data_IF_433864421949
#
_entry.id   IF_433864421949
#
_cell.length_a   1.000
_cell.length_b   1.000
_cell.length_c   1.000
_cell.angle_alpha   90.00
_cell.angle_beta   90.00
_cell.angle_gamma   90.00
#
_symmetry.space_group_name_H-M   'P 1'
#
loop_
_entity.id
_entity.type
_entity.pdbx_description
1 polymer ?
#
# COMPACT_ATOMS: atom_id res chain seq x y z
N UNK A 1 -57.36 -5.35 -13.16
CA UNK A 1 -56.50 -4.51 -12.92
C UNK A 1 -55.40 -4.82 -11.76
N UNK A 2 -54.76 -5.59 -12.46
CA UNK A 2 -53.59 -6.11 -11.48
C UNK A 2 -51.59 -4.89 -11.32
N UNK A 3 -52.14 -4.16 -10.41
CA UNK A 3 -50.54 -3.37 -10.48
C UNK A 3 -49.54 -4.01 -9.80
N UNK A 4 -48.53 -4.62 -10.60
CA UNK A 4 -47.18 -5.25 -10.38
C UNK A 4 -45.93 -4.02 -9.75
N UNK A 5 -46.58 -3.55 -8.80
CA UNK A 5 -45.25 -2.95 -7.98
C UNK A 5 -43.86 -3.34 -8.32
N UNK A 6 -42.94 -3.84 -9.26
CA UNK A 6 -41.46 -3.93 -8.82
C UNK A 6 -40.81 -2.97 -8.11
N UNK A 7 -40.92 -3.05 -6.83
CA UNK A 7 -39.68 -2.51 -6.49
C UNK A 7 -38.56 -2.80 -7.03
N UNK A 8 -37.74 -2.12 -7.74
CA UNK A 8 -36.02 -2.07 -8.24
C UNK A 8 -35.59 -1.82 -6.71
N UNK A 9 -35.26 -3.34 -6.91
CA UNK A 9 -34.16 -3.35 -5.39
C UNK A 9 -32.53 -2.81 -6.29
N UNK A 10 -32.47 -1.24 -6.01
CA UNK A 10 -31.05 -0.47 -6.32
C UNK A 10 -30.41 -1.58 -5.31
N UNK A 11 -29.05 -2.25 -6.38
CA UNK A 11 -28.32 -2.72 -5.92
C UNK A 11 -27.04 -2.16 -5.14
N UNK A 12 -26.56 -2.15 -4.24
CA UNK A 12 -26.08 -1.16 -3.13
C UNK A 12 -24.41 -1.39 -4.24
N UNK A 13 -23.86 -0.02 -4.48
CA UNK A 13 -22.42 -0.74 -5.23
C UNK A 13 -21.67 -1.45 -4.39
N UNK A 14 -20.99 -1.65 -4.82
CA UNK A 14 -20.30 -2.83 -4.05
C UNK A 14 -18.90 -2.14 -3.46
N UNK A 15 -18.54 -2.11 -2.22
CA UNK A 15 -17.04 -1.25 -1.74
C UNK A 15 -15.99 -1.77 -2.11
N UNK A 16 -15.38 -0.68 -2.76
CA UNK A 16 -13.92 -0.62 -3.26
C UNK A 16 -12.65 -1.24 -2.16
N UNK A 17 -11.73 -1.69 -2.35
CA UNK A 17 -10.69 -1.96 -1.41
C UNK A 17 -9.61 -2.15 -2.34
N UNK A 18 -8.84 -1.12 -1.76
CA UNK A 18 -7.19 -1.02 -3.05
C UNK A 18 -6.01 -1.72 -1.59
N UNK A 19 -5.40 -2.61 -1.98
CA UNK A 19 -4.82 -3.01 -1.30
C UNK A 19 -3.20 -2.61 -1.93
N UNK A 20 -2.25 -1.77 -1.02
CA UNK A 20 -1.14 -2.09 -1.31
C UNK A 20 0.11 -2.38 0.05
N UNK A 21 1.00 -3.77 -0.70
CA UNK A 21 1.43 -4.59 -0.16
C UNK A 21 3.05 -4.75 -0.62
N UNK A 22 3.75 -4.25 0.59
CA UNK A 22 5.48 -4.44 0.37
C UNK A 22 6.07 -5.94 -0.21
N UNK A 23 4.89 -7.09 0.17
CA UNK A 23 5.30 -8.43 0.33
C UNK A 23 4.02 -9.05 -0.38
N UNK A 24 3.85 -10.37 -1.19
CA UNK A 24 3.21 -10.83 -1.38
C UNK A 24 3.34 -12.42 -1.62
N UNK A 25 2.74 -13.54 -1.16
CA UNK A 25 3.02 -14.87 -1.86
C UNK A 25 2.11 -15.03 -2.88
N UNK A 26 2.60 -15.88 -4.20
CA UNK A 26 3.67 -16.77 -3.95
C UNK A 26 4.72 -15.53 -5.11
N UNK A 27 5.01 -14.36 -5.36
CA UNK A 27 5.92 -13.66 -5.79
C UNK A 27 7.21 -13.34 -4.63
N UNK A 28 7.07 -13.66 -3.30
CA UNK A 28 7.94 -13.51 -2.35
C UNK A 28 7.74 -14.76 -1.55
N UNK A 29 9.34 -15.31 -0.69
CA UNK A 29 9.22 -15.63 0.06
C UNK A 29 8.31 -15.84 1.18
N UNK A 30 7.98 -16.86 1.97
CA UNK A 30 7.08 -16.82 3.20
C UNK A 30 7.26 -15.78 3.96
N UNK A 31 6.34 -15.04 4.63
CA UNK A 31 6.50 -14.05 5.83
C UNK A 31 4.54 -14.01 6.24
N UNK A 32 4.93 -13.49 7.28
CA UNK A 32 3.65 -12.64 8.13
C UNK A 32 3.10 -11.67 6.61
N UNK A 33 3.52 -10.57 6.62
CA UNK A 33 2.74 -9.81 5.79
C UNK A 33 2.74 -10.39 4.13
N UNK A 34 3.43 -11.28 3.62
CA UNK A 34 3.54 -11.97 1.97
C UNK A 34 2.06 -12.62 2.58
N UNK A 35 1.53 -13.35 3.48
CA UNK A 35 1.18 -14.23 3.61
C UNK A 35 -0.62 -12.86 3.56
N UNK A 36 -1.00 -12.10 4.69
CA UNK A 36 -1.76 -11.06 4.76
C UNK A 36 -2.35 -10.56 3.55
N UNK A 37 -1.09 -9.82 2.58
CA UNK A 37 -0.83 -9.47 1.62
C UNK A 37 -1.64 -10.32 0.47
N UNK A 38 -1.47 -11.69 0.30
CA UNK A 38 -2.37 -12.96 -0.22
C UNK A 38 -3.28 -13.30 0.27
N UNK A 39 -3.54 -13.14 1.16
CA UNK A 39 -4.95 -13.89 2.04
C UNK A 39 -6.25 -13.11 2.16
N UNK A 40 -5.87 -11.61 2.73
CA UNK A 40 -6.78 -10.67 3.23
C UNK A 40 -7.04 -10.37 1.78
N UNK A 41 -6.95 -9.30 0.57
CA UNK A 41 -7.33 -9.40 -0.46
C UNK A 41 -8.59 -10.60 -0.98
N UNK A 42 -8.09 -11.72 -0.84
CA UNK A 42 -9.05 -12.40 -0.94
C UNK A 42 -9.99 -12.70 -0.62
N UNK A 43 -10.26 -12.85 1.25
CA UNK A 43 -10.89 -13.05 1.99
C UNK A 43 -11.84 -11.60 1.91
N UNK A 44 -11.78 -10.36 1.17
CA UNK A 44 -12.36 -9.34 1.44
C UNK A 44 -12.94 -9.37 0.18
N UNK A 45 -12.67 -10.08 -0.70
CA UNK A 45 -13.42 -10.68 -2.30
C UNK A 45 -14.46 -11.22 -1.90
N UNK A 46 -14.22 -12.36 -1.27
CA UNK A 46 -15.12 -13.33 -1.20
C UNK A 46 -16.09 -12.84 0.05
N UNK A 47 -15.94 -11.80 0.89
CA UNK A 47 -17.16 -10.89 1.52
C UNK A 47 -18.46 -9.59 0.48
N UNK A 48 -17.61 -9.79 -1.13
CA UNK A 48 -18.82 -9.15 -1.86
C UNK A 48 -18.02 -7.90 -2.18
N UNK A 49 -16.90 -7.32 -1.57
CA UNK A 49 -15.91 -6.29 -1.64
C UNK A 49 -15.70 -6.31 -3.08
N UNK A 50 -14.98 -5.11 -4.27
CA UNK A 50 -14.45 -5.27 -5.28
C UNK A 50 -13.19 -4.85 -4.80
N UNK A 51 -11.98 -5.72 -5.24
CA UNK A 51 -10.39 -5.22 -4.57
C UNK A 51 -9.53 -5.09 -6.06
N UNK A 52 -8.94 -4.46 -5.50
CA UNK A 52 -7.56 -4.46 -6.00
C UNK A 52 -5.99 -4.46 -5.27
N UNK A 53 -4.84 -5.22 -6.57
CA UNK A 53 -3.60 -5.33 -5.30
C UNK A 53 -2.70 -4.87 -6.19
N UNK A 54 -1.37 -4.17 -5.31
CA UNK A 54 -0.32 -3.86 -5.58
C UNK A 54 0.71 -4.18 -4.98
N UNK A 55 1.53 -4.56 -5.74
CA UNK A 55 2.85 -4.31 -4.61
C UNK A 55 4.15 -3.95 -5.80
N UNK A 56 5.30 -3.64 -5.59
CA UNK A 56 6.55 -3.55 -6.21
C UNK A 56 7.28 -4.73 -7.03
N UNK A 57 7.31 -4.62 -8.38
CA UNK A 57 8.44 -5.49 -9.28
C UNK A 57 9.60 -5.65 -8.62
N UNK A 58 9.88 -6.62 -7.95
CA UNK A 58 11.43 -6.71 -7.03
C UNK A 58 12.41 -7.58 -8.19
N UNK A 59 13.34 -7.14 -8.51
CA UNK A 59 13.81 -8.28 -9.54
C UNK A 59 14.44 -9.86 -9.06
N UNK A 60 14.22 -9.99 -8.27
CA UNK A 60 13.97 -11.57 -7.23
C UNK A 60 12.98 -12.45 -7.80
N UNK A 61 11.47 -11.72 -8.14
CA UNK A 61 10.47 -12.29 -8.90
C UNK A 61 10.80 -12.69 -10.24
N UNK A 62 10.31 -14.28 -10.36
CA UNK A 62 10.61 -14.55 -11.77
C UNK A 62 9.41 -14.72 -12.73
N UNK A 63 9.87 -13.46 -13.42
CA UNK A 63 8.32 -12.70 -14.54
C UNK A 63 8.03 -14.00 -14.98
N UNK A 64 8.80 -15.11 -16.11
CA UNK A 64 8.38 -16.17 -16.71
C UNK A 64 7.85 -17.24 -16.38
N UNK A 65 7.89 -17.18 -14.79
CA UNK A 65 7.48 -18.23 -13.83
C UNK A 65 5.76 -18.11 -13.95
N UNK A 66 5.56 -16.58 -13.20
CA UNK A 66 4.77 -16.09 -12.56
C UNK A 66 4.21 -15.48 -13.59
N UNK A 67 4.05 -15.58 -14.74
CA UNK A 67 3.42 -15.04 -16.28
C UNK A 67 2.81 -13.59 -16.09
N UNK A 68 4.17 -12.70 -15.46
CA UNK A 68 3.86 -10.97 -15.82
C UNK A 68 4.05 -10.72 -16.74
N UNK A 69 3.41 -9.60 -17.22
CA UNK A 69 2.94 -9.47 -18.37
C UNK A 69 2.86 -7.92 -18.26
N UNK A 70 3.34 -6.97 -18.84
CA UNK A 70 3.24 -5.49 -18.92
C UNK A 70 1.93 -5.13 -19.82
N UNK A 71 0.99 -4.12 -19.12
CA UNK A 71 0.24 -3.44 -19.41
C UNK A 71 0.42 -1.81 -20.51
N UNK A 72 0.67 -2.05 -21.72
CA UNK A 72 1.16 -0.66 -22.63
C UNK A 72 0.33 0.11 -21.62
N UNK A 73 -0.68 0.02 -22.10
CA UNK A 73 -1.47 1.34 -21.86
C UNK A 73 -1.88 2.20 -20.64
N UNK A 74 -1.09 0.98 -19.44
CA UNK A 74 -0.72 1.84 -18.13
C UNK A 74 0.56 2.27 -18.16
N UNK A 75 1.64 1.56 -18.65
CA UNK A 75 2.86 2.30 -18.57
C UNK A 75 3.35 3.38 -19.40
N UNK A 76 4.67 3.94 -19.21
CA UNK A 76 5.39 5.01 -20.04
C UNK A 76 4.43 6.35 -19.85
N UNK A 77 4.02 6.71 -18.34
CA UNK A 77 4.17 7.71 -17.66
C UNK A 77 5.65 8.03 -17.40
N UNK A 78 6.10 9.43 -17.25
CA UNK A 78 7.56 9.34 -16.33
C UNK A 78 6.62 9.81 -14.51
N UNK A 79 7.53 9.58 -13.61
CA UNK A 79 7.47 10.02 -12.23
C UNK A 79 8.55 10.59 -12.15
N UNK A 80 8.58 11.93 -11.63
CA UNK A 80 9.91 12.86 -11.53
C UNK A 80 10.14 12.38 -10.16
N UNK A 81 11.50 11.72 -9.58
CA UNK A 81 12.15 11.60 -8.56
C UNK A 81 13.28 12.34 -8.32
N UNK A 82 13.87 12.90 -7.22
CA UNK A 82 14.78 13.76 -7.22
C UNK A 82 15.47 14.57 -7.94
N UNK A 83 14.57 15.20 -8.93
CA UNK A 83 14.89 16.02 -10.08
C UNK A 83 15.27 14.88 -11.74
N UNK A 84 14.43 13.80 -11.56
CA UNK A 84 14.90 12.59 -12.33
C UNK A 84 14.12 11.93 -12.82
N UNK A 85 14.18 11.93 -14.07
CA UNK A 85 12.69 11.34 -14.96
C UNK A 85 12.78 9.47 -14.60
N UNK A 86 11.82 9.16 -14.12
CA UNK A 86 11.51 7.60 -13.73
C UNK A 86 10.98 6.84 -14.88
N UNK A 87 11.01 6.30 -15.86
CA UNK A 87 9.29 5.65 -16.17
C UNK A 87 8.51 4.91 -15.75
N UNK A 88 7.14 4.58 -15.37
CA UNK A 88 6.52 3.77 -14.68
C UNK A 88 6.36 2.63 -15.73
N UNK A 89 6.46 1.47 -15.20
CA UNK A 89 6.43 0.40 -15.69
C UNK A 89 5.32 -0.51 -14.83
N UNK A 90 4.19 -0.82 -15.26
CA UNK A 90 2.89 -1.77 -14.88
C UNK A 90 2.80 -3.10 -15.79
N UNK A 91 3.11 -4.66 -14.73
CA UNK A 91 2.99 -5.38 -15.25
C UNK A 91 1.88 -5.80 -14.31
N UNK A 92 1.57 -6.95 -14.70
CA UNK A 92 0.17 -7.13 -14.03
C UNK A 92 0.16 -9.23 -14.05
N UNK A 93 -0.10 -10.00 -13.31
CA UNK A 93 0.04 -11.23 -12.97
C UNK A 93 -0.98 -11.81 -12.48
N UNK A 94 -1.73 -13.13 -12.32
CA UNK A 94 -3.14 -13.62 -11.90
C UNK A 94 -2.89 -14.69 -11.17
N UNK A 95 -3.20 -14.75 -9.67
CA UNK A 95 -3.21 -15.46 -9.02
C UNK A 95 -4.53 -16.69 -9.35
N UNK A 96 -4.93 -17.19 -9.71
CA UNK A 96 -5.67 -17.95 -10.48
C UNK A 96 -6.79 -18.65 -9.58
N UNK A 97 -6.14 -19.46 -8.49
CA UNK A 97 -6.73 -19.79 -7.54
C UNK A 97 -7.20 -18.84 -6.52
N UNK A 98 -7.48 -17.37 -6.51
CA UNK A 98 -8.03 -17.13 -5.82
C UNK A 98 -9.05 -15.74 -6.55
N UNK A 99 -8.90 -15.94 -8.19
CA UNK A 99 -9.59 -15.10 -8.97
C UNK A 99 -9.04 -14.15 -8.97
N UNK A 100 -7.49 -13.38 -8.41
CA UNK A 100 -6.95 -12.07 -7.94
C UNK A 100 -5.97 -11.71 -9.17
N UNK A 101 -6.30 -10.45 -9.65
CA UNK A 101 -4.88 -9.98 -10.18
C UNK A 101 -4.10 -8.62 -9.33
N UNK A 102 -2.80 -8.96 -9.51
CA UNK A 102 -1.88 -8.21 -8.93
C UNK A 102 -1.24 -7.13 -9.62
N UNK A 103 -0.82 -5.67 -9.48
CA UNK A 103 -0.62 -5.33 -10.14
C UNK A 103 0.92 -4.87 -9.95
N UNK A 104 2.17 -4.82 -10.80
CA UNK A 104 3.46 -4.53 -10.03
C UNK A 104 3.85 -3.24 -10.71
N UNK A 105 4.08 -2.82 -9.44
CA UNK A 105 4.53 -1.34 -10.07
C UNK A 105 6.62 -1.41 -10.25
N UNK A 106 6.84 -0.85 -11.44
CA UNK A 106 8.19 -1.71 -12.15
C UNK A 106 9.15 -0.02 -12.81
N UNK A 107 10.02 -0.55 -12.30
CA UNK A 107 11.34 0.96 -13.09
C UNK A 107 12.90 0.17 -13.02
N UNK A 108 13.57 -0.04 -13.97
CA UNK A 108 14.62 -0.64 -14.17
C UNK A 108 15.58 -0.06 -13.42
N UNK A 109 15.98 0.96 -13.24
CA UNK A 109 16.67 1.59 -12.12
C UNK A 109 16.51 1.19 -10.59
N UNK A 110 14.68 1.06 -10.15
CA UNK A 110 14.75 1.24 -8.99
C UNK A 110 14.25 -0.75 -8.41
N UNK A 111 14.16 -1.42 -9.73
CA UNK A 111 13.21 -2.74 -9.06
C UNK A 111 14.08 -3.51 -9.94
N UNK A 112 14.95 -3.91 -10.99
CA UNK A 112 15.65 -4.97 -11.00
C UNK A 112 16.65 -5.27 -10.23
N UNK A 113 17.05 -4.92 -9.32
CA UNK A 113 17.99 -5.78 -8.01
C UNK A 113 17.54 -6.92 -8.01
N UNK A 114 18.26 -8.50 -7.73
CA UNK A 114 17.92 -9.20 -7.21
C UNK A 114 17.28 -9.62 -5.95
N UNK A 115 17.74 -8.74 -5.16
CA UNK A 115 17.35 -8.47 -3.76
C UNK A 115 16.11 -7.68 -3.44
N UNK A 116 15.54 -7.38 -2.16
CA UNK A 116 14.08 -6.62 -1.89
C UNK A 116 14.62 -5.17 -1.65
N UNK A 117 15.15 -4.71 -0.35
CA UNK A 117 15.75 -3.78 -0.09
C UNK A 117 17.07 -3.41 0.55
N UNK A 118 17.87 -5.09 0.20
CA UNK A 118 19.21 -4.79 0.92
C UNK A 118 19.87 -5.68 -0.11
N UNK A 119 20.83 -5.65 -0.07
CA UNK A 119 22.27 -6.71 -0.83
C UNK A 119 22.44 -7.94 -0.11
N UNK A 120 23.24 -8.86 -0.88
CA UNK A 120 23.56 -9.97 -0.61
C UNK A 120 24.59 -10.07 0.87
N UNK A 121 24.68 -9.02 1.60
CA UNK A 121 25.61 -8.82 2.71
C UNK A 121 24.78 -8.34 3.46
N UNK A 122 23.33 -8.00 3.78
CA UNK A 122 22.50 -7.43 4.12
C UNK A 122 22.79 -5.59 3.93
N UNK A 123 23.32 -4.94 3.38
CA UNK A 123 23.43 -3.72 3.55
C UNK A 123 22.37 -3.05 2.52
N UNK A 124 21.74 -1.97 3.71
CA UNK A 124 20.84 -1.28 2.71
C UNK A 124 20.62 -0.68 1.64
N UNK A 125 20.14 -0.70 0.52
CA UNK A 125 19.90 0.20 -0.54
C UNK A 125 19.78 1.59 -0.13
N UNK A 126 20.82 2.09 -0.58
CA UNK A 126 20.86 3.81 -0.55
C UNK A 126 20.06 4.55 -1.56
N UNK A 127 19.38 3.90 -1.90
CA UNK A 127 18.06 4.65 -2.99
C UNK A 127 16.63 3.94 -2.51
N UNK A 128 16.54 3.52 -0.95
CA UNK A 128 15.14 2.53 -1.12
C UNK A 128 14.21 4.22 -0.52
N UNK A 129 14.49 5.12 -0.32
CA UNK A 129 13.44 6.38 0.24
C UNK A 129 13.32 6.37 -1.32
N UNK A 130 13.98 6.70 -2.13
CA UNK A 130 13.20 7.16 -3.91
C UNK A 130 12.54 5.84 -4.30
N UNK A 131 12.83 4.71 -3.97
CA UNK A 131 12.19 3.11 -4.04
C UNK A 131 10.83 3.52 -3.79
N UNK A 132 10.17 4.00 -2.49
CA UNK A 132 9.45 4.13 -1.50
C UNK A 132 8.69 5.18 -1.97
N UNK A 133 9.37 6.37 -2.47
CA UNK A 133 8.25 7.39 -3.16
C UNK A 133 8.08 7.26 -4.13
N UNK A 134 9.02 6.32 -5.08
CA UNK A 134 8.19 6.26 -6.37
C UNK A 134 7.30 5.02 -6.74
N UNK A 135 7.19 3.77 -5.39
CA UNK A 135 6.02 3.08 -5.67
C UNK A 135 5.04 3.40 -5.04
N UNK A 136 4.75 4.34 -3.96
CA UNK A 136 3.83 5.04 -3.34
C UNK A 136 2.95 5.87 -4.67
N UNK A 137 3.81 6.86 -5.32
CA UNK A 137 3.10 7.40 -6.16
C UNK A 137 2.66 6.74 -8.15
N UNK A 138 3.56 5.38 -7.96
CA UNK A 138 2.88 4.83 -9.04
C UNK A 138 1.36 4.12 -8.87
N UNK A 139 1.72 3.65 -7.62
CA UNK A 139 0.16 3.18 -7.80
C UNK A 139 -0.69 4.22 -7.51
N UNK A 140 -0.96 5.23 -7.09
CA UNK A 140 -1.91 5.84 -7.60
C UNK A 140 -1.52 7.01 -8.59
N UNK A 141 -1.05 7.05 -9.46
CA UNK A 141 -1.23 7.05 -11.14
C UNK A 141 -1.37 6.39 -11.64
N UNK A 142 -1.30 4.55 -11.56
CA UNK A 142 -1.65 4.04 -12.33
C UNK A 142 -3.52 3.71 -11.99
N UNK A 143 -4.35 3.44 -10.35
CA UNK A 143 -5.28 3.52 -10.13
C UNK A 143 -6.21 4.97 -10.59
N UNK A 144 -5.64 6.10 -10.89
CA UNK A 144 -6.23 7.21 -11.59
C UNK A 144 -6.47 7.05 -13.08
N UNK A 145 -5.38 6.30 -13.81
CA UNK A 145 -5.07 5.93 -15.40
C UNK A 145 -6.24 4.79 -15.45
N UNK A 146 -6.30 3.94 -14.16
CA UNK A 146 -8.05 3.15 -14.33
C UNK A 146 -9.27 3.92 -13.90
N UNK A 147 -9.20 4.73 -13.58
CA UNK A 147 -10.17 5.39 -13.41
C UNK A 147 -11.16 4.76 -12.04
N UNK A 148 -10.39 3.82 -11.28
CA UNK A 148 -11.23 3.20 -10.62
C UNK A 148 -11.11 4.25 -9.00
N UNK A 149 -12.13 3.98 -8.52
CA UNK A 149 -12.10 5.31 -7.27
C UNK A 149 -12.46 3.74 -6.12
N UNK A 150 -10.88 3.78 -5.26
CA UNK A 150 -11.48 3.27 -3.62
C UNK A 150 -12.03 3.83 -2.85
N UNK A 151 -12.45 2.87 -2.17
CA UNK A 151 -13.71 3.06 -0.77
C UNK A 151 -12.33 3.32 0.20
N UNK A 152 -11.59 2.51 0.33
CA UNK A 152 -10.63 2.46 1.56
C UNK A 152 -9.28 2.01 0.52
N UNK A 153 -7.78 2.54 0.99
CA UNK A 153 -6.57 2.42 0.93
C UNK A 153 -6.57 1.62 1.85
N UNK A 154 -5.87 0.31 1.55
CA UNK A 154 -5.03 -0.37 2.60
C UNK A 154 -3.53 -0.87 2.73
N UNK A 155 -2.91 -0.35 3.52
CA UNK A 155 -1.53 -0.32 3.22
C UNK A 155 -0.77 -1.22 4.22
N UNK A 156 0.31 -1.85 3.85
CA UNK A 156 0.94 -3.06 4.73
C UNK A 156 2.87 -2.80 4.56
N UNK A 157 3.53 -2.61 5.51
CA UNK A 157 4.55 -2.26 5.20
C UNK A 157 5.50 -0.78 5.03
N UNK A 158 6.62 -0.74 6.03
CA UNK A 158 6.86 0.79 5.79
C UNK A 158 7.45 0.90 4.27
N UNK A 159 7.56 0.13 3.37
CA UNK A 159 7.64 0.97 2.05
C UNK A 159 6.28 1.41 1.28
N UNK A 160 5.29 1.19 2.42
CA UNK A 160 3.87 1.70 1.48
C UNK A 160 3.67 3.19 2.50
N UNK A 161 4.49 3.76 3.61
CA UNK A 161 4.25 4.56 4.54
C UNK A 161 4.05 5.93 4.27
N UNK A 162 4.51 6.01 2.99
CA UNK A 162 3.98 7.44 2.36
C UNK A 162 2.77 7.42 1.46
N UNK A 163 2.08 6.04 1.49
CA UNK A 163 0.65 6.69 0.56
C UNK A 163 -0.18 6.77 1.82
N UNK A 164 -0.53 6.90 2.40
CA UNK A 164 -1.43 7.98 3.94
C UNK A 164 -1.19 9.26 3.55
N UNK A 165 0.11 9.67 3.77
CA UNK A 165 0.72 11.47 3.49
C UNK A 165 0.27 12.04 2.27
N UNK A 166 0.17 11.07 0.99
CA UNK A 166 0.40 11.66 -0.64
C UNK A 166 -1.16 11.62 -0.56
N UNK A 167 -1.65 10.49 -0.23
CA UNK A 167 -3.22 10.60 0.09
C UNK A 167 -3.82 11.94 0.38
N UNK A 168 -3.75 12.03 1.28
CA UNK A 168 -3.92 13.08 2.16
C UNK A 168 -3.57 14.89 1.93
N UNK A 169 -2.96 14.70 1.21
CA UNK A 169 -2.05 16.18 0.71
C UNK A 169 -1.59 16.30 -0.87
N UNK A 170 -1.35 15.29 -1.81
CA UNK A 170 -1.27 15.58 -3.34
C UNK A 170 -2.37 15.17 -3.78
N UNK A 171 -3.28 13.99 -3.41
CA UNK A 171 -4.46 13.37 -4.23
C UNK A 171 -5.61 13.66 -3.33
N UNK A 172 -5.26 14.29 -2.39
CA UNK A 172 -6.86 14.77 -1.59
C UNK A 172 -7.86 15.03 -2.34
N UNK A 173 -7.95 16.14 -3.50
CA UNK A 173 -8.78 16.83 -4.53
C UNK A 173 -9.18 16.24 -5.25
N UNK A 174 -8.00 15.18 -6.01
CA UNK A 174 -8.39 14.05 -7.08
C UNK A 174 -9.97 13.54 -6.97
N UNK A 175 -10.71 13.53 -8.20
CA UNK A 175 -11.96 12.75 -7.80
C UNK A 175 -11.96 11.57 -7.69
N UNK A 176 -11.01 10.49 -8.37
CA UNK A 176 -10.77 9.38 -7.47
C UNK A 176 -10.72 8.97 -6.29
N UNK A 177 -10.10 9.82 -5.85
CA UNK A 177 -9.17 9.25 -4.27
C UNK A 177 -9.93 10.51 -2.90
N UNK A 178 -10.55 11.50 -3.43
CA UNK A 178 -11.43 12.63 -2.36
C UNK A 178 -12.20 11.88 -1.64
N UNK A 179 -12.91 10.76 -1.81
CA UNK A 179 -13.57 9.88 -0.54
C UNK A 179 -12.75 8.60 -0.02
N UNK A 180 -11.43 8.17 -0.46
CA UNK A 180 -11.15 7.59 0.04
C UNK A 180 -10.19 7.80 1.05
N UNK A 181 -10.41 6.34 1.94
CA UNK A 181 -10.31 6.56 3.60
C UNK A 181 -8.61 5.74 3.67
N UNK A 182 -7.82 5.65 4.28
CA UNK A 182 -6.91 4.75 4.28
C UNK A 182 -6.26 3.87 5.87
N UNK A 183 -6.23 2.84 5.72
CA UNK A 183 -5.23 2.22 6.85
C UNK A 183 -4.13 1.48 6.63
N UNK A 184 -3.40 1.92 7.84
CA UNK A 184 -1.69 1.48 7.96
C UNK A 184 -1.58 0.46 8.55
N UNK A 185 -1.20 -0.50 8.10
CA UNK A 185 -0.66 -2.19 9.34
C UNK A 185 0.50 -2.04 8.98
N UNK A 186 1.30 -1.78 10.26
CA UNK A 186 2.22 -2.08 11.00
C UNK A 186 2.96 -3.41 11.36
N UNK A 187 4.52 -3.35 10.78
CA UNK A 187 4.88 -5.08 10.92
C UNK A 187 5.79 -4.82 11.60
N UNK A 188 6.60 -5.85 11.70
CA UNK A 188 8.12 -6.33 12.51
C UNK A 188 9.00 -6.41 11.25
N UNK A 189 8.90 -5.71 10.35
CA UNK A 189 9.55 -5.20 9.29
C UNK A 189 10.85 -4.52 9.16
N UNK A 190 11.39 -4.69 10.66
CA UNK A 190 12.71 -3.35 11.43
C UNK A 190 14.31 -3.41 10.33
N UNK A 191 14.25 -2.19 9.90
CA UNK A 191 16.14 -2.26 9.37
C UNK A 191 16.90 -1.08 10.81
N UNK A 192 18.03 -1.47 10.71
CA UNK A 192 18.83 -0.73 11.44
C UNK A 192 19.55 0.61 10.73
N UNK A 193 19.36 1.46 11.39
CA UNK A 193 19.85 3.00 11.07
C UNK A 193 19.19 3.85 10.45
N UNK A 194 19.16 4.05 9.80
CA UNK A 194 18.53 5.13 8.59
C UNK A 194 18.09 5.25 7.06
N UNK A 195 17.26 5.72 6.40
CA UNK A 195 17.48 5.90 5.11
C UNK A 195 18.07 7.46 4.87
N UNK A 196 18.27 7.54 3.34
CA UNK A 196 18.92 8.51 3.23
C UNK A 196 18.28 9.82 4.12
N UNK A 197 19.36 10.43 4.29
CA UNK A 197 19.22 11.72 5.00
C UNK A 197 18.45 13.48 4.26
N UNK A 198 18.00 12.71 2.81
CA UNK A 198 17.29 13.79 1.95
C UNK A 198 16.31 13.58 2.12
N UNK A 199 15.61 12.28 2.83
CA UNK A 199 14.36 11.70 2.14
C UNK A 199 13.15 12.63 2.24
N UNK A 200 13.56 13.41 3.31
CA UNK A 200 12.36 14.50 3.52
C UNK A 200 11.94 15.57 2.52
N UNK A 201 12.65 15.72 2.03
CA UNK A 201 13.53 17.00 0.95
C UNK A 201 12.82 15.85 -0.23
N UNK A 202 13.14 14.52 -0.70
CA UNK A 202 12.28 13.95 -2.35
C UNK A 202 11.33 13.67 -2.16
N UNK A 203 10.64 13.73 -0.86
CA UNK A 203 9.36 13.14 -0.42
C UNK A 203 8.20 14.14 -0.79
N UNK A 204 8.66 15.27 -0.78
CA UNK A 204 7.96 16.79 -1.38
C UNK A 204 7.33 16.44 -2.27
N UNK A 205 5.88 16.47 -2.17
CA UNK A 205 5.37 17.29 -3.84
C UNK A 205 4.62 18.04 -3.24
N UNK A 206 3.42 18.34 -4.66
CA UNK A 206 2.87 19.45 -4.58
C UNK A 206 1.88 18.94 -3.89
N UNK A 207 1.60 20.28 -2.73
CA UNK A 207 0.65 19.99 -1.71
C UNK A 207 1.01 19.12 -0.09
N UNK A 208 2.06 18.68 -0.63
CA UNK A 208 3.51 18.05 0.61
C UNK A 208 4.27 19.47 0.97
N UNK A 209 3.81 19.38 2.26
CA UNK A 209 4.78 20.60 3.00
C UNK A 209 6.10 20.47 4.13
N UNK A 210 7.05 21.08 3.98
CA UNK A 210 8.35 20.91 5.07
C UNK A 210 7.92 20.33 7.16
N UNK A 211 6.57 20.83 6.98
CA UNK A 211 6.10 20.54 8.39
C UNK A 211 5.60 18.71 8.58
N UNK A 212 4.85 18.51 7.12
CA UNK A 212 4.34 17.38 6.99
C UNK A 212 5.32 16.35 6.81
N UNK A 213 6.47 16.30 6.57
CA UNK A 213 7.69 15.40 6.14
C UNK A 213 8.32 14.95 7.12
N UNK A 214 8.12 16.20 8.61
CA UNK A 214 9.42 16.56 9.63
C UNK A 214 9.81 15.14 10.57
N UNK A 215 8.70 14.10 10.03
CA UNK A 215 9.21 13.07 10.91
C UNK A 215 10.62 12.08 9.77
N UNK A 216 10.65 12.60 8.99
CA UNK A 216 11.31 12.29 7.55
C UNK A 216 13.02 12.91 8.04
N UNK A 217 13.21 13.35 8.60
CA UNK A 217 14.56 14.20 8.92
C UNK A 217 15.49 13.40 9.84
N UNK A 218 14.44 12.27 10.16
CA UNK A 218 15.46 10.88 11.53
C UNK A 218 14.82 9.69 10.56
N UNK A 219 15.23 9.49 9.06
CA UNK A 219 14.43 8.53 8.30
C UNK A 219 14.39 7.08 8.91
N UNK A 220 14.58 7.14 10.15
CA UNK A 220 14.25 5.14 10.83
C UNK A 220 13.01 4.76 10.71
N UNK A 221 13.11 3.37 10.90
CA UNK A 221 11.81 2.71 10.31
C UNK A 221 10.82 3.04 11.63
N UNK A 222 11.32 3.57 12.57
CA UNK A 222 10.12 3.94 14.20
C UNK A 222 9.43 5.52 13.73
N UNK A 223 10.12 6.24 13.15
CA UNK A 223 9.62 7.72 12.34
C UNK A 223 8.88 7.44 10.97
N UNK A 224 9.33 6.53 10.29
CA UNK A 224 9.11 6.70 9.08
C UNK A 224 6.94 5.63 9.16
N UNK A 225 6.95 4.62 10.22
CA UNK A 225 5.60 4.47 10.74
C UNK A 225 4.98 5.60 11.04
N UNK A 226 5.77 6.45 12.49
CA UNK A 226 4.89 7.27 13.10
C UNK A 226 3.88 8.25 11.83
N UNK A 227 4.95 8.41 10.47
CA UNK A 227 4.64 9.46 9.27
C UNK A 227 3.38 8.40 8.94
N UNK A 228 3.28 7.63 8.98
CA UNK A 228 1.98 6.47 8.02
C UNK A 228 0.78 6.39 8.93
N UNK A 229 1.05 6.52 9.90
CA UNK A 229 0.15 6.55 11.74
C UNK A 229 -0.22 8.31 11.00
N UNK A 230 -0.18 9.35 11.39
CA UNK A 230 -0.19 10.78 11.41
C UNK A 230 -1.50 11.22 10.40
N UNK A 231 -0.99 10.30 9.01
CA UNK A 231 -1.79 10.68 8.03
C UNK A 231 -2.83 9.39 7.71
N UNK A 232 -2.68 8.27 8.21
CA UNK A 232 -3.82 7.60 8.42
C UNK A 232 -5.16 7.74 9.05
N UNK A 233 -5.93 7.20 8.41
CA UNK A 233 -7.29 6.96 8.97
C UNK A 233 -7.90 6.18 9.95
N UNK A 234 -6.94 4.97 10.56
CA UNK A 234 -6.80 3.71 11.38
C UNK A 234 -5.92 3.42 11.03
N UNK A 235 -5.27 2.55 11.75
CA UNK A 235 -4.39 1.58 12.30
C UNK A 235 -4.52 0.48 12.90
N UNK A 236 -3.15 -0.50 12.44
CA UNK A 236 -3.06 -2.12 12.21
C UNK A 236 -2.14 -2.66 13.18
N UNK A 237 -2.11 -2.80 14.25
CA UNK A 237 -1.06 -3.52 14.50
C UNK A 237 -0.88 -4.75 15.47
N UNK A 238 0.39 -5.21 15.22
CA UNK A 238 0.98 -6.22 15.90
C UNK A 238 1.54 -6.62 17.22
N UNK A 239 0.07 -6.42 18.36
CA UNK A 239 0.38 -6.50 19.69
C UNK A 239 1.91 -6.98 20.18
N UNK A 240 2.02 -8.84 19.36
CA UNK A 240 3.74 -8.89 20.24
C UNK A 240 4.65 -8.60 18.97
N UNK A 241 4.73 -8.10 17.74
CA UNK A 241 5.56 -7.87 17.13
C UNK A 241 5.70 -6.23 17.01
N UNK A 242 4.85 -5.51 17.37
CA UNK A 242 4.72 -3.98 17.26
C UNK A 242 5.71 -3.21 18.32
N UNK A 243 6.93 -2.71 18.17
CA UNK A 243 7.45 -1.52 19.12
C UNK A 243 6.18 -1.35 20.19
N UNK A 244 6.99 -1.00 21.56
CA UNK A 244 6.00 -0.36 22.36
C UNK A 244 6.27 1.43 21.98
N UNK A 245 6.85 1.81 21.39
CA UNK A 245 7.08 3.13 20.70
C UNK A 245 5.85 3.52 20.02
N UNK A 246 6.04 2.72 19.37
CA UNK A 246 4.92 2.46 17.93
C UNK A 246 3.38 2.66 18.48
N UNK A 247 3.08 1.45 19.37
CA UNK A 247 1.92 1.44 19.95
C UNK A 247 1.62 3.22 21.11
N UNK A 248 2.50 3.11 21.89
CA UNK A 248 2.30 4.36 22.75
C UNK A 248 2.12 5.62 21.48
N UNK A 249 2.85 5.75 20.69
CA UNK A 249 2.33 6.42 19.32
C UNK A 249 1.21 6.40 18.82
N UNK A 250 0.72 5.48 18.41
CA UNK A 250 -0.42 5.07 17.94
C UNK A 250 -1.90 5.29 18.92
N UNK A 251 -1.62 4.86 19.87
CA UNK A 251 -2.51 5.28 20.93
C UNK A 251 -2.73 6.69 21.72
N UNK A 252 -1.90 7.49 21.29
CA UNK A 252 -1.94 8.70 21.77
C UNK A 252 -2.68 9.73 20.78
N UNK A 253 -3.04 9.13 19.31
CA UNK A 253 -3.75 9.75 18.10
C UNK A 253 -5.20 10.12 18.27
N UNK A 254 -5.61 9.02 18.89
CA UNK A 254 -6.90 8.95 19.07
C UNK A 254 -7.84 8.59 18.41
N UNK A 255 -7.06 8.06 17.09
CA UNK A 255 -7.69 7.54 15.87
C UNK A 255 -8.18 5.70 16.15
N UNK A 256 -8.88 5.29 15.08
CA UNK A 256 -9.45 3.93 15.66
C UNK A 256 -7.96 2.67 15.12
N UNK A 257 -7.85 2.05 16.13
CA UNK A 257 -6.77 0.90 16.22
C UNK A 257 -7.61 -0.64 16.19
N UNK A 258 -7.09 -0.99 15.29
CA UNK A 258 -7.05 -2.46 15.24
C UNK A 258 -5.33 -3.66 15.77
N UNK A 259 -5.92 -4.28 17.15
CA UNK A 259 -5.11 -4.92 17.28
C UNK A 259 -5.27 -6.27 16.65
N UNK A 260 -4.11 -6.84 16.44
CA UNK A 260 -4.11 -8.21 15.38
C UNK A 260 -4.66 -9.26 16.11
N UNK A 261 -6.08 -10.01 15.86
CA UNK A 261 -6.77 -10.57 16.28
C UNK A 261 -6.30 -12.09 16.49
N UNK A 262 -4.82 -12.71 16.05
CA UNK A 262 -4.48 -13.99 15.57
C UNK A 262 -4.85 -14.60 14.28
N UNK A 263 -4.20 -15.71 14.22
CA UNK A 263 -4.54 -16.30 12.37
C UNK A 263 -5.76 -16.75 12.14
N UNK A 264 -6.24 -17.19 13.00
CA UNK A 264 -7.60 -17.63 12.37
C UNK A 264 -9.06 -16.73 12.09
N UNK A 265 -8.80 -15.74 12.88
CA UNK A 265 -10.00 -14.77 12.77
C UNK A 265 -9.89 -13.28 11.59
N UNK A 266 -8.52 -13.05 11.42
CA UNK A 266 -8.20 -11.88 11.17
C UNK A 266 -8.81 -11.10 9.50
N UNK A 267 -9.52 -12.08 9.09
CA UNK A 267 -9.92 -11.93 7.75
C UNK A 267 -11.22 -11.29 8.20
N UNK A 268 -11.83 -11.46 9.59
CA UNK A 268 -13.15 -11.01 9.51
C UNK A 268 -13.24 -9.79 10.18
N UNK A 269 -11.69 -9.54 11.13
CA UNK A 269 -11.68 -8.75 12.30
C UNK A 269 -11.31 -7.25 11.49
N UNK A 270 -10.27 -7.57 10.36
CA UNK A 270 -10.13 -6.55 9.56
C UNK A 270 -11.14 -6.18 8.44
N UNK A 271 -12.47 -7.21 8.16
CA UNK A 271 -13.62 -6.29 7.26
C UNK A 271 -14.16 -5.83 7.86
N UNK A 272 -14.09 -5.95 9.67
CA UNK A 272 -15.44 -5.28 10.47
C UNK A 272 -14.47 -3.74 10.84
N UNK A 273 -12.85 -3.78 10.85
CA UNK A 273 -12.35 -2.68 10.91
C UNK A 273 -12.69 -1.67 9.63
N UNK A 274 -12.48 -2.33 8.48
CA UNK A 274 -12.54 -1.73 7.31
C UNK A 274 -13.97 -0.86 7.09
N UNK A 275 -14.94 -1.58 7.23
CA UNK A 275 -16.55 -1.25 7.32
C UNK A 275 -16.15 0.07 8.50
N UNK A 276 -16.13 0.13 9.66
CA UNK A 276 -16.17 0.83 10.91
C UNK A 276 -15.38 2.24 10.09
N UNK A 277 -14.26 1.89 8.99
CA UNK A 277 -13.43 3.32 8.47
C UNK A 277 -14.05 3.85 7.82
N UNK A 278 -14.94 3.09 6.83
CA UNK A 278 -15.72 3.85 5.78
C UNK A 278 -16.73 4.41 5.60
N UNK A 279 -17.63 4.16 6.94
CA UNK A 279 -19.09 4.52 7.36
C UNK A 279 -18.79 5.87 8.15
#
# INVERSE_FOLDING_TARGET
MYGFSGKRKFAMAKKRVLFISQEIVPYLPDSEMANIGRYLPQGIQDKGKEIRTFMPRYGCINERRNQLHEVIRLSGMNLIINDTDHPLIIKVASIQAARMQVYFIDNDDYFQRRNIVADDNGDFFHDNDERAIFFSRGVFETVRKLRWAPDLIFCQGWFTALVPLYLKKEYHDDPVFSKAKVVYSAYNDHFKGTLNQQFAEKAMTEGVSKKDVQLLKEPNHTNINKLAFQFADGIILNPTHTDDELKSFASSMKKPVLEYAGDKNYVDAYSDFFDQIID
#
